data_IF_103042127071
#
_entry.id   IF_103042127071
#
_cell.length_a   1.000
_cell.length_b   1.000
_cell.length_c   1.000
_cell.angle_alpha   90.00
_cell.angle_beta   90.00
_cell.angle_gamma   90.00
#
_symmetry.space_group_name_H-M   'P 1'
#
loop_
_entity.id
_entity.type
_entity.pdbx_description
1 polymer ?
#
# COMPACT_ATOMS: atom_id res chain seq x y z
N UNK A 1 -11.09 15.82 -22.92
CA UNK A 1 -9.75 16.42 -23.19
C UNK A 1 -8.80 15.11 -23.02
N UNK A 2 -8.38 14.91 -24.01
CA UNK A 2 -7.38 13.57 -23.92
C UNK A 2 -6.22 13.38 -22.90
N UNK A 3 -5.88 12.10 -22.58
CA UNK A 3 -4.88 12.02 -21.82
C UNK A 3 -3.63 13.05 -21.91
N UNK A 4 -3.35 13.28 -23.24
CA UNK A 4 -2.21 14.13 -23.54
C UNK A 4 -2.48 15.32 -23.34
N UNK A 5 -3.58 16.06 -23.31
CA UNK A 5 -3.32 17.09 -23.23
C UNK A 5 -3.31 17.71 -21.44
N UNK A 6 -4.19 16.39 -20.68
CA UNK A 6 -3.86 16.79 -18.87
C UNK A 6 -2.66 16.62 -18.91
N UNK A 7 -1.91 15.79 -19.24
CA UNK A 7 -0.12 15.02 -18.89
C UNK A 7 0.80 16.22 -19.27
N UNK A 8 0.13 17.57 -20.84
CA UNK A 8 0.93 18.62 -20.96
C UNK A 8 0.41 19.63 -20.36
N UNK A 9 -0.71 19.98 -19.95
CA UNK A 9 -1.30 20.77 -18.79
C UNK A 9 -0.40 20.93 -17.18
N UNK A 10 -0.26 19.34 -17.08
CA UNK A 10 0.21 19.16 -15.67
C UNK A 10 1.60 19.66 -15.29
N UNK A 11 2.79 18.62 -16.87
CA UNK A 11 3.88 18.87 -16.61
C UNK A 11 4.29 20.71 -16.51
N UNK A 12 3.21 21.35 -17.41
CA UNK A 12 3.69 22.76 -17.18
C UNK A 12 3.48 23.44 -15.75
N UNK A 13 2.80 23.15 -15.41
CA UNK A 13 2.44 23.51 -13.72
C UNK A 13 4.17 24.15 -13.21
N UNK A 14 4.14 25.13 -12.49
CA UNK A 14 5.32 25.30 -11.65
C UNK A 14 5.71 24.88 -10.50
N UNK A 15 4.57 24.03 -10.34
CA UNK A 15 4.86 22.72 -9.72
C UNK A 15 5.68 21.71 -10.07
N UNK A 16 5.52 21.48 -11.08
CA UNK A 16 5.84 19.88 -11.71
C UNK A 16 7.09 20.67 -12.22
N UNK A 17 7.80 21.59 -12.73
CA UNK A 17 8.91 21.83 -12.95
C UNK A 17 9.66 22.39 -12.02
N UNK A 18 9.40 22.88 -10.44
CA UNK A 18 10.04 23.00 -9.44
C UNK A 18 10.51 21.73 -8.94
N UNK A 19 9.82 20.26 -8.88
CA UNK A 19 10.62 18.80 -8.79
C UNK A 19 11.31 18.74 -9.63
N UNK A 20 11.38 18.83 -11.08
CA UNK A 20 12.39 18.38 -12.08
C UNK A 20 13.65 19.15 -11.97
N UNK A 21 13.34 20.59 -11.42
CA UNK A 21 14.71 21.19 -11.68
C UNK A 21 15.68 21.24 -10.32
N UNK A 22 15.05 20.38 -9.35
CA UNK A 22 15.84 20.30 -8.05
C UNK A 22 16.05 19.04 -8.27
N UNK A 23 17.54 18.75 -7.97
CA UNK A 23 17.90 17.45 -8.74
C UNK A 23 17.86 16.12 -7.15
N UNK A 24 17.37 17.42 -5.95
CA UNK A 24 17.19 16.57 -4.55
C UNK A 24 16.08 16.26 -4.66
N UNK A 25 14.76 16.75 -5.35
CA UNK A 25 13.31 16.54 -4.84
C UNK A 25 12.48 14.80 -5.24
N UNK A 26 13.03 14.67 -6.26
CA UNK A 26 12.92 13.29 -6.74
C UNK A 26 13.78 12.49 -5.62
N UNK A 27 14.77 12.44 -5.78
CA UNK A 27 15.77 11.23 -4.96
C UNK A 27 14.82 11.55 -3.45
N UNK A 28 14.48 12.29 -2.40
CA UNK A 28 13.93 12.78 -0.87
C UNK A 28 12.47 12.24 -1.01
N UNK A 29 11.68 12.27 -2.44
CA UNK A 29 9.94 11.70 -2.31
C UNK A 29 10.53 10.31 -2.61
N UNK A 30 11.35 10.22 -3.50
CA UNK A 30 11.41 8.60 -3.33
C UNK A 30 12.12 7.45 -2.02
N UNK A 31 12.55 8.18 -1.27
CA UNK A 31 13.37 7.80 0.00
C UNK A 31 12.18 7.38 1.05
N UNK A 32 11.40 8.65 1.02
CA UNK A 32 10.10 8.58 1.88
C UNK A 32 8.96 8.01 1.55
N UNK A 33 8.94 7.79 0.06
CA UNK A 33 8.20 6.40 -0.32
C UNK A 33 8.23 5.18 -0.28
N UNK A 34 9.61 4.91 -0.52
CA UNK A 34 10.40 3.22 0.28
C UNK A 34 10.21 3.06 1.92
N UNK A 35 10.47 4.39 2.89
CA UNK A 35 9.84 4.26 3.87
C UNK A 35 8.38 4.16 4.54
N UNK A 36 7.91 4.67 3.52
CA UNK A 36 6.12 4.37 3.67
C UNK A 36 5.80 2.64 3.55
N UNK A 37 6.38 2.52 2.17
CA UNK A 37 6.28 1.23 1.75
C UNK A 37 6.65 -0.07 2.81
N UNK A 38 7.95 0.48 3.44
CA UNK A 38 8.31 -0.71 5.04
C UNK A 38 7.32 -0.31 5.71
N UNK A 39 6.64 0.61 6.52
CA UNK A 39 5.52 0.24 7.88
C UNK A 39 4.28 -0.12 6.84
N UNK A 40 4.35 -0.33 5.86
CA UNK A 40 2.75 -0.71 5.35
C UNK A 40 2.98 -2.13 5.16
N UNK A 41 4.23 -2.76 4.62
CA UNK A 41 4.24 -4.14 4.56
C UNK A 41 4.56 -4.64 5.59
N UNK A 42 5.68 -3.93 6.69
CA UNK A 42 5.91 -4.62 7.90
C UNK A 42 4.59 -4.16 9.09
N UNK A 43 3.46 -3.85 8.82
CA UNK A 43 2.27 -3.70 9.68
C UNK A 43 1.17 -4.57 9.06
N UNK A 44 1.13 -5.13 7.96
CA UNK A 44 0.60 -6.11 7.15
C UNK A 44 1.17 -7.40 7.90
N UNK A 45 2.85 -7.15 7.18
CA UNK A 45 3.42 -8.81 7.94
C UNK A 45 2.67 -9.06 9.47
N UNK A 46 3.58 -8.29 10.58
CA UNK A 46 3.00 -8.63 11.75
C UNK A 46 1.83 -8.90 11.52
N UNK A 47 0.52 -8.31 11.32
CA UNK A 47 -0.74 -8.02 11.91
C UNK A 47 -1.36 -9.89 10.90
N UNK A 48 -1.03 -9.77 10.07
CA UNK A 48 -1.15 -11.21 9.07
C UNK A 48 -0.45 -12.35 9.58
N UNK A 49 1.28 -12.17 10.35
CA UNK A 49 1.59 -13.44 11.08
C UNK A 49 0.62 -13.71 12.37
N UNK A 50 0.05 -12.52 13.32
CA UNK A 50 -0.26 -12.71 14.19
C UNK A 50 -1.92 -13.68 14.33
N UNK A 51 -2.52 -13.10 12.88
CA UNK A 51 -3.65 -13.90 12.49
C UNK A 51 -3.39 -15.26 12.45
N UNK A 52 -2.73 -15.95 11.56
CA UNK A 52 -1.68 -17.25 11.35
C UNK A 52 -1.18 -17.72 12.37
N UNK A 53 -1.50 -17.08 13.62
CA UNK A 53 -0.69 -17.49 14.96
C UNK A 53 0.45 -17.94 15.15
N UNK A 54 1.22 -17.50 13.99
CA UNK A 54 2.49 -18.09 13.93
C UNK A 54 3.83 -16.79 15.05
N UNK A 55 2.75 -15.87 15.36
CA UNK A 55 4.19 -14.22 15.77
C UNK A 55 2.70 -13.75 17.12
N UNK A 56 4.00 -13.47 18.07
CA UNK A 56 3.18 -12.59 19.20
C UNK A 56 1.50 -13.14 19.59
N UNK A 57 1.63 -14.47 19.52
CA UNK A 57 0.90 -15.32 20.70
C UNK A 57 0.20 -15.36 22.21
N UNK A 58 1.09 -14.04 22.77
CA UNK A 58 0.91 -14.27 24.37
C UNK A 58 0.13 -12.68 24.35
N UNK A 59 -0.34 -12.06 23.69
CA UNK A 59 -1.02 -10.97 23.15
C UNK A 59 -2.84 -10.44 22.70
N UNK A 60 -3.50 -10.62 23.04
CA UNK A 60 -4.98 -10.54 22.39
C UNK A 60 -4.66 -9.96 20.80
N UNK A 61 -5.23 -11.06 20.32
CA UNK A 61 -4.88 -9.78 18.40
C UNK A 61 -5.44 -8.87 18.27
N UNK A 62 -6.85 -8.69 18.95
CA UNK A 62 -7.26 -7.21 18.71
C UNK A 62 -6.50 -5.93 19.21
N UNK A 63 -5.68 -6.11 20.02
CA UNK A 63 -5.12 -5.46 20.77
C UNK A 63 -3.52 -4.81 19.40
N UNK A 64 -3.43 -5.71 19.28
CA UNK A 64 -2.29 -5.93 18.09
C UNK A 64 -2.56 -5.47 17.11
N UNK A 65 -3.07 -6.12 16.36
CA UNK A 65 -4.17 -5.16 15.03
C UNK A 65 -4.69 -3.96 14.65
N UNK A 66 -5.28 -3.66 15.92
CA UNK A 66 -5.60 -2.76 15.93
C UNK A 66 -4.78 -1.34 15.78
N UNK A 67 -3.75 -1.12 16.76
CA UNK A 67 -1.87 -1.01 16.33
C UNK A 67 -1.64 -0.47 15.45
N UNK A 68 -1.14 -1.55 14.94
CA UNK A 68 -0.54 -2.18 13.61
C UNK A 68 -1.14 -1.52 12.04
N UNK A 69 -2.62 -1.92 12.20
CA UNK A 69 -3.82 -0.86 11.34
C UNK A 69 -3.42 0.78 11.62
N UNK A 70 -3.70 1.41 12.23
CA UNK A 70 -3.32 2.51 12.76
C UNK A 70 -2.48 3.06 11.72
N UNK A 71 -1.11 2.46 12.23
CA UNK A 71 0.76 3.28 11.17
C UNK A 71 0.15 3.38 9.56
N UNK A 72 -0.19 1.18 9.29
CA UNK A 72 -0.69 0.75 8.52
C UNK A 72 -1.54 1.78 7.01
N UNK A 73 -2.87 2.75 7.85
CA UNK A 73 -3.29 3.58 7.44
C UNK A 73 -2.37 4.77 7.09
N UNK A 74 -1.78 5.12 8.66
CA UNK A 74 -1.06 6.66 8.13
C UNK A 74 0.25 6.50 6.75
N UNK A 75 0.66 5.22 6.90
CA UNK A 75 1.83 4.89 5.86
C UNK A 75 1.28 4.85 4.62
N UNK A 76 -0.45 4.44 4.39
CA UNK A 76 -0.89 4.28 3.15
C UNK A 76 -1.44 5.43 2.74
N UNK A 77 -1.43 6.40 3.33
CA UNK A 77 -2.08 7.53 3.06
C UNK A 77 -0.60 8.48 2.93
N UNK A 78 0.72 8.32 3.09
CA UNK A 78 2.06 8.61 3.11
C UNK A 78 2.16 7.97 1.41
N UNK A 79 2.02 7.10 1.29
CA UNK A 79 2.35 6.48 0.24
C UNK A 79 1.83 6.62 -1.19
N UNK A 80 0.60 7.13 -0.56
CA UNK A 80 -0.49 7.42 -1.94
C UNK A 80 -0.06 9.14 -2.28
N UNK A 81 0.41 9.76 -1.20
CA UNK A 81 1.15 11.35 -1.41
C UNK A 81 2.35 11.50 -2.28
N UNK A 82 2.83 10.79 -1.94
CA UNK A 82 4.65 10.60 -2.45
C UNK A 82 3.96 10.11 -3.85
N UNK A 83 3.64 8.76 -3.54
CA UNK A 83 3.53 8.11 -5.40
C UNK A 83 2.94 9.03 -6.67
N UNK A 84 1.77 9.90 -5.70
CA UNK A 84 0.89 11.26 -6.47
C UNK A 84 2.02 11.95 -6.81
N UNK A 85 2.56 12.44 -5.87
CA UNK A 85 3.92 13.85 -6.78
C UNK A 85 4.88 12.87 -7.58
N UNK A 86 5.19 11.98 -6.84
CA UNK A 86 6.61 11.07 -8.70
C UNK A 86 5.43 10.91 -9.03
N UNK A 87 3.88 10.33 -9.98
CA UNK A 87 3.22 10.86 -11.12
C UNK A 87 3.41 11.76 -11.27
N UNK A 88 3.06 13.01 -10.76
CA UNK A 88 3.09 14.38 -10.98
C UNK A 88 4.31 14.81 -12.04
N UNK A 89 5.45 14.72 -11.54
CA UNK A 89 6.60 14.79 -11.73
C UNK A 89 7.09 14.24 -13.67
N UNK A 90 6.27 12.77 -13.76
CA UNK A 90 6.72 12.40 -15.06
C UNK A 90 5.32 11.79 -15.23
N UNK A 91 3.95 12.69 -15.86
CA UNK A 91 2.94 12.14 -15.91
C UNK A 91 2.71 11.24 -16.86
N UNK A 92 3.63 11.37 -18.00
CA UNK A 92 3.12 10.46 -19.64
C UNK A 92 3.96 9.18 -19.25
N UNK A 93 5.12 9.09 -18.51
CA UNK A 93 5.64 7.45 -18.12
C UNK A 93 4.91 7.04 -17.13
N UNK A 94 3.89 7.57 -16.10
CA UNK A 94 3.34 6.89 -15.28
C UNK A 94 1.81 6.90 -15.93
N UNK A 95 1.38 7.55 -16.40
CA UNK A 95 -0.18 6.90 -16.75
C UNK A 95 -0.14 6.23 -17.79
N UNK A 96 0.49 6.45 -18.63
CA UNK A 96 0.24 5.56 -19.74
C UNK A 96 0.73 3.89 -19.85
N UNK A 97 1.54 3.51 -18.77
CA UNK A 97 2.29 2.52 -18.12
C UNK A 97 1.23 1.75 -17.42
N UNK A 98 0.83 0.20 -18.34
CA UNK A 98 -0.22 -0.51 -17.82
C UNK A 98 0.49 -1.26 -16.45
N UNK A 99 1.55 -1.46 -15.63
CA UNK A 99 2.27 -1.57 -15.25
C UNK A 99 1.62 -0.79 -13.77
N UNK A 100 1.77 0.25 -13.58
CA UNK A 100 1.10 1.74 -12.49
C UNK A 100 -0.56 0.78 -12.33
N UNK A 101 -1.09 0.91 -13.11
CA UNK A 101 -2.84 0.31 -13.15
C UNK A 101 -2.57 -0.84 -12.59
N UNK A 102 -1.96 -2.15 -13.07
CA UNK A 102 -1.85 -2.88 -12.01
C UNK A 102 -1.66 -2.75 -10.89
N UNK A 103 -0.58 -1.81 -10.28
CA UNK A 103 -0.07 -1.84 -9.02
C UNK A 103 -1.46 -1.24 -8.21
N UNK A 104 -1.62 -0.21 -8.79
CA UNK A 104 -3.21 0.33 -8.09
C UNK A 104 -4.46 -0.34 -7.93
N UNK A 105 -4.91 -1.29 -8.73
CA UNK A 105 -5.15 -2.29 -8.37
C UNK A 105 -5.32 -3.48 -7.27
N UNK A 106 -3.65 -3.72 -7.23
CA UNK A 106 -3.12 -4.71 -6.27
C UNK A 106 -3.52 -3.86 -4.75
N UNK A 107 -3.37 -2.69 -4.74
CA UNK A 107 -3.34 -2.02 -3.47
C UNK A 107 -4.50 -2.04 -3.06
N UNK A 108 -5.65 -1.96 -4.23
CA UNK A 108 -7.19 -1.67 -3.67
C UNK A 108 -7.35 -2.70 -3.27
N UNK A 109 -6.97 -4.12 -3.82
CA UNK A 109 -7.43 -5.29 -3.41
C UNK A 109 -6.64 -5.71 -1.99
N UNK A 110 -5.85 -5.31 -1.71
CA UNK A 110 -4.86 -5.09 -0.43
C UNK A 110 -5.66 -4.79 0.58
N UNK A 111 -6.19 -3.08 0.40
CA UNK A 111 -7.17 -2.87 0.88
C UNK A 111 -8.18 -3.28 1.69
N UNK A 112 -9.04 -3.58 0.32
CA UNK A 112 -10.47 -4.69 0.63
C UNK A 112 -10.21 -5.74 1.43
N UNK A 113 -9.07 -5.95 1.10
CA UNK A 113 -8.95 -7.66 1.61
C UNK A 113 -8.91 -7.76 3.31
N UNK A 114 -7.66 -6.43 3.55
CA UNK A 114 -7.05 -6.10 4.84
C UNK A 114 -8.24 -5.29 5.74
N UNK A 115 -9.57 -5.01 5.04
CA UNK A 115 -11.13 -4.10 5.53
C UNK A 115 -11.39 -5.53 6.33
N UNK A 116 -11.96 -6.37 4.99
CA UNK A 116 -12.91 -7.50 4.90
C UNK A 116 -12.31 -8.11 6.41
N UNK A 117 -11.70 -8.56 6.36
CA UNK A 117 -10.76 -9.30 7.55
C UNK A 117 -10.62 -9.16 8.76
N UNK A 118 -10.40 -7.80 8.97
CA UNK A 118 -9.81 -7.10 10.14
C UNK A 118 -11.06 -6.20 10.99
N UNK A 119 -11.77 -5.90 10.08
CA UNK A 119 -13.41 -5.06 10.77
C UNK A 119 -14.22 -6.06 11.61
N UNK A 120 -14.14 -7.53 11.58
CA UNK A 120 -15.02 -8.23 12.19
C UNK A 120 -14.08 -8.52 13.84
N UNK A 121 -12.81 -8.47 13.83
CA UNK A 121 -11.46 -8.36 14.50
C UNK A 121 -11.61 -7.27 15.72
N UNK A 122 -12.18 -6.28 15.11
CA UNK A 122 -12.26 -4.77 15.82
C UNK A 122 -13.89 -4.51 16.75
N UNK A 123 -14.81 -5.48 16.54
CA UNK A 123 -15.55 -5.44 17.45
C UNK A 123 -15.05 -6.27 18.77
N UNK A 124 -15.66 -5.68 20.15
CA UNK A 124 -15.46 -5.84 21.58
C UNK A 124 -16.14 -7.18 21.75
N UNK A 125 -16.82 -7.68 21.23
CA UNK A 125 -17.32 -8.81 21.48
C UNK A 125 -16.81 -10.07 20.33
N UNK A 126 -16.09 -9.96 19.41
CA UNK A 126 -15.45 -11.07 18.53
C UNK A 126 -14.75 -11.69 19.17
N UNK A 127 -14.62 -13.50 19.21
CA UNK A 127 -13.83 -13.83 20.17
C UNK A 127 -13.33 -14.80 19.14
N UNK A 128 -12.16 -15.01 18.18
CA UNK A 128 -12.11 -15.63 16.95
C UNK A 128 -11.91 -17.48 17.11
N UNK A 129 -12.48 -17.61 18.41
CA UNK A 129 -12.96 -19.00 18.57
C UNK A 129 -14.32 -19.47 18.27
N UNK A 130 -15.13 -18.65 18.50
CA UNK A 130 -16.45 -19.00 17.81
C UNK A 130 -17.24 -18.30 16.47
N UNK A 131 -16.10 -18.22 15.73
CA UNK A 131 -16.26 -17.60 14.34
C UNK A 131 -16.42 -18.69 13.34
N UNK A 132 -17.16 -19.09 12.55
CA UNK A 132 -17.62 -19.85 11.47
C UNK A 132 -16.82 -19.98 10.52
N UNK A 133 -15.79 -18.69 10.29
CA UNK A 133 -15.29 -18.19 9.46
C UNK A 133 -13.58 -17.97 9.32
N UNK A 134 -13.49 -18.83 11.08
CA UNK A 134 -11.71 -19.02 11.79
C UNK A 134 -11.17 -19.87 10.61
N UNK A 135 -11.28 -20.80 9.95
CA UNK A 135 -11.03 -21.47 9.02
C UNK A 135 -10.01 -20.88 8.10
N UNK A 136 -11.07 -19.93 7.50
CA UNK A 136 -10.87 -18.96 6.62
C UNK A 136 -9.44 -17.87 6.86
N UNK A 137 -9.42 -17.69 8.09
CA UNK A 137 -8.44 -16.64 8.50
C UNK A 137 -7.15 -16.75 8.11
N UNK A 138 -6.55 -17.79 8.15
CA UNK A 138 -5.03 -18.40 7.64
C UNK A 138 -5.17 -18.53 6.74
N UNK A 139 -5.60 -18.85 5.84
CA UNK A 139 -5.14 -18.44 3.92
C UNK A 139 -5.50 -17.22 3.62
N UNK A 140 -6.15 -16.71 4.06
CA UNK A 140 -6.23 -15.10 3.81
C UNK A 140 -5.24 -14.19 4.20
N UNK A 141 -4.62 -14.58 5.30
CA UNK A 141 -3.26 -13.65 5.79
C UNK A 141 -2.16 -14.22 4.64
N UNK A 142 -2.50 -15.50 4.86
CA UNK A 142 -1.26 -15.60 3.42
C UNK A 142 -1.36 -15.19 2.01
N UNK A 143 -2.62 -15.06 1.86
CA UNK A 143 -3.08 -14.33 0.36
C UNK A 143 -2.55 -13.02 0.23
N UNK A 144 -3.18 -12.44 1.67
CA UNK A 144 -2.79 -10.89 1.97
C UNK A 144 -1.44 -10.52 1.72
N UNK A 145 -0.23 -11.68 2.19
CA UNK A 145 1.15 -11.32 2.57
C UNK A 145 1.20 -11.19 0.96
N UNK A 146 1.05 -12.45 -0.05
CA UNK A 146 1.30 -12.74 -1.29
C UNK A 146 0.54 -11.27 -2.32
N UNK A 147 -0.08 -10.78 -2.12
CA UNK A 147 -0.81 -9.62 -2.70
C UNK A 147 0.17 -8.18 -2.54
N UNK A 148 0.75 -8.14 -1.61
CA UNK A 148 1.72 -7.26 -1.04
C UNK A 148 3.23 -7.23 -1.66
N UNK A 149 3.55 -8.48 -1.71
CA UNK A 149 4.95 -9.00 -2.16
C UNK A 149 4.47 -8.64 -3.85
N UNK A 150 3.60 -9.00 -4.34
CA UNK A 150 3.34 -8.88 -5.88
C UNK A 150 3.11 -7.23 -5.96
N UNK A 151 2.77 -6.04 -5.24
CA UNK A 151 2.87 -4.76 -5.42
C UNK A 151 4.38 -4.46 -5.32
N UNK A 152 5.29 -4.96 -4.32
CA UNK A 152 6.21 -4.45 -3.82
C UNK A 152 7.73 -5.16 -5.54
N UNK A 153 6.95 -6.42 -6.15
CA UNK A 153 7.51 -6.84 -7.18
C UNK A 153 6.84 -5.63 -8.63
N UNK A 154 5.44 -5.43 -8.61
CA UNK A 154 5.17 -4.43 -9.70
C UNK A 154 5.92 -3.35 -9.16
N UNK A 155 6.03 -2.60 -8.29
CA UNK A 155 6.45 -1.34 -7.96
C UNK A 155 8.37 -1.49 -8.33
N UNK A 156 8.81 -2.64 -8.47
CA UNK A 156 10.16 -2.69 -8.81
C UNK A 156 10.20 -2.71 -10.88
N UNK A 157 9.02 -3.37 -11.18
CA UNK A 157 8.77 -3.77 -12.41
C UNK A 157 8.58 -2.39 -13.66
N UNK A 158 8.06 -1.68 -12.93
CA UNK A 158 7.82 -0.29 -13.49
C UNK A 158 9.11 -0.18 -13.95
N UNK A 159 10.02 0.31 -12.90
CA UNK A 159 11.68 1.11 -13.38
C UNK A 159 11.88 0.11 -14.86
N UNK A 160 11.52 -1.24 -14.96
CA UNK A 160 11.98 -1.53 -16.35
C UNK A 160 11.01 -1.78 -17.03
N UNK A 161 10.15 -1.06 -17.41
CA UNK A 161 9.19 -0.64 -18.30
C UNK A 161 8.75 0.52 -18.70
N UNK A 162 9.63 1.72 -18.40
CA UNK A 162 9.61 2.54 -18.52
C UNK A 162 10.83 3.18 -19.54
#
# INVERSE_FOLDING_TARGET
MTLQNFTTWLYATPFASTIRDVPWIIPAIQSIHILAITIVVGSALVSDLRLAGVFATDAMPNVVIRRYLRWMWIALVVLLITGGLMATGEPDRVLTNTTFWLKMSLIVAACLLTWFFRRPLLHPGFHLEHARWRPFVKPAAWLSLAVWVCVIFCGRWIAYTI
#
